data_IF_788907572795
#
_entry.id   IF_788907572795
#
_cell.length_a   1.000
_cell.length_b   1.000
_cell.length_c   1.000
_cell.angle_alpha   90.00
_cell.angle_beta   90.00
_cell.angle_gamma   90.00
#
_symmetry.space_group_name_H-M   'P 1'
#
loop_
_entity.id
_entity.type
_entity.pdbx_description
1 polymer ?
#
# COMPACT_ATOMS: atom_id res chain seq x y z
N UNK A 1 9.03 -19.27 -16.87
CA UNK A 1 9.20 -18.54 -15.75
C UNK A 1 8.05 -17.76 -15.21
N UNK A 2 6.82 -17.70 -14.32
CA UNK A 2 5.61 -16.62 -14.26
C UNK A 2 6.55 -14.93 -13.24
N UNK A 3 5.49 -14.12 -14.44
CA UNK A 3 5.55 -13.10 -13.70
C UNK A 3 4.66 -13.05 -12.34
N UNK A 4 5.01 -12.88 -11.09
CA UNK A 4 4.46 -12.15 -10.52
C UNK A 4 3.97 -11.22 -10.44
N UNK A 5 2.21 -11.34 -10.25
CA UNK A 5 1.33 -10.01 -9.94
C UNK A 5 0.94 -10.21 -8.57
N UNK A 6 0.76 -8.70 -8.01
CA UNK A 6 1.07 -8.50 -6.77
C UNK A 6 -0.89 -7.40 -6.83
N UNK A 7 -1.38 -6.94 -5.88
CA UNK A 7 -2.68 -6.24 -6.03
C UNK A 7 -2.28 -5.56 -4.66
N UNK A 8 -2.95 -4.28 -4.71
CA UNK A 8 -2.73 -3.39 -3.19
C UNK A 8 -3.87 -2.19 -3.25
N UNK A 9 -3.79 -1.72 -1.76
CA UNK A 9 -5.17 -0.48 -2.05
C UNK A 9 -4.31 0.57 -1.19
N UNK A 10 -4.47 2.12 -1.53
CA UNK A 10 -3.50 3.18 -1.23
C UNK A 10 -5.16 4.08 -0.90
N UNK A 11 -4.77 3.68 0.98
CA UNK A 11 -5.98 4.44 1.49
C UNK A 11 -5.49 5.55 1.50
N UNK A 12 -6.04 6.56 1.71
CA UNK A 12 -5.96 8.23 1.91
C UNK A 12 -7.34 8.72 2.42
N UNK A 13 -6.65 9.51 3.35
CA UNK A 13 -7.58 10.65 3.77
C UNK A 13 -6.88 12.07 4.02
N UNK A 14 -8.41 13.27 4.04
CA UNK A 14 -8.07 14.31 4.17
C UNK A 14 -7.72 14.43 5.91
N UNK A 15 -6.42 15.24 6.26
CA UNK A 15 -6.43 16.06 7.53
C UNK A 15 -6.46 17.58 7.53
N UNK A 16 -8.05 18.39 7.63
CA UNK A 16 -8.24 19.64 6.80
C UNK A 16 -7.77 19.33 5.49
N UNK A 17 -7.03 20.75 4.92
CA UNK A 17 -6.66 20.92 3.61
C UNK A 17 -5.62 19.60 3.12
N UNK A 18 -5.00 18.64 3.70
CA UNK A 18 -4.20 17.81 3.67
C UNK A 18 -4.27 17.15 3.64
N UNK A 19 -3.83 15.63 2.43
CA UNK A 19 -3.99 14.60 1.68
C UNK A 19 -2.84 13.98 2.44
N UNK A 20 -3.60 12.79 3.08
CA UNK A 20 -2.93 11.97 3.59
C UNK A 20 -3.13 10.36 3.19
N UNK A 21 -1.83 9.68 3.00
CA UNK A 21 -2.02 8.48 2.26
C UNK A 21 -1.23 7.41 3.58
N UNK A 22 -1.81 6.41 3.90
CA UNK A 22 -1.42 5.55 4.27
C UNK A 22 -0.38 4.07 3.75
N UNK A 23 0.65 4.55 4.15
CA UNK A 23 2.01 3.35 4.21
C UNK A 23 2.41 2.52 5.38
N UNK A 24 2.62 1.29 5.28
CA UNK A 24 3.46 0.44 6.16
C UNK A 24 4.61 0.18 5.91
N UNK A 25 5.62 -0.13 7.50
CA UNK A 25 6.68 -0.33 7.58
C UNK A 25 7.02 -1.63 7.91
N UNK A 26 7.73 -2.49 6.46
CA UNK A 26 7.94 -3.71 6.16
C UNK A 26 8.82 -4.45 7.44
N UNK A 27 8.38 -5.24 8.33
CA UNK A 27 8.48 -6.17 9.53
C UNK A 27 9.76 -6.56 9.44
N UNK A 28 10.70 -7.15 10.44
CA UNK A 28 11.73 -7.96 10.39
C UNK A 28 12.71 -7.67 10.72
N UNK A 29 14.09 -7.86 10.64
CA UNK A 29 15.34 -6.97 10.92
C UNK A 29 15.93 -6.49 10.10
N UNK A 30 15.93 -6.81 8.77
CA UNK A 30 16.13 -6.24 7.86
C UNK A 30 15.89 -4.60 7.63
N UNK A 31 15.06 -4.83 7.76
CA UNK A 31 14.12 -3.13 7.74
C UNK A 31 14.31 -2.39 8.48
N UNK A 32 14.30 -3.32 10.40
CA UNK A 32 13.98 -2.52 11.39
C UNK A 32 14.81 -1.09 11.58
N UNK A 33 16.26 -0.93 11.10
CA UNK A 33 16.78 0.40 11.27
C UNK A 33 16.31 1.35 9.89
N UNK A 34 15.55 0.66 8.62
CA UNK A 34 15.34 1.26 6.98
C UNK A 34 14.11 2.64 7.50
N UNK A 35 14.15 3.54 6.81
CA UNK A 35 12.44 4.30 6.82
C UNK A 35 12.66 4.67 5.68
N UNK A 36 13.30 6.17 4.60
CA UNK A 36 13.10 6.51 3.96
C UNK A 36 13.33 5.39 2.34
N UNK A 37 12.19 5.48 1.79
CA UNK A 37 12.26 4.41 0.56
C UNK A 37 11.65 2.45 0.75
N UNK A 38 11.78 2.68 2.33
CA UNK A 38 11.30 1.45 2.89
C UNK A 38 9.58 1.27 3.20
N UNK A 39 8.99 2.81 3.35
CA UNK A 39 7.71 1.90 3.40
C UNK A 39 6.92 1.72 2.44
N UNK A 40 5.89 0.85 2.17
CA UNK A 40 5.23 0.78 1.10
C UNK A 40 3.46 0.65 1.26
N UNK A 41 2.81 0.74 -0.11
CA UNK A 41 1.51 0.32 0.24
C UNK A 41 1.14 -1.28 0.61
N UNK A 42 0.01 -1.11 1.21
CA UNK A 42 -0.35 -2.82 1.72
C UNK A 42 -0.82 -3.32 0.54
N UNK A 43 0.09 -4.65 0.41
CA UNK A 43 -0.26 -5.14 -1.06
C UNK A 43 0.56 -6.54 -0.91
N UNK A 44 -0.15 -7.68 -1.92
CA UNK A 44 0.44 -8.72 -2.08
C UNK A 44 -0.42 -9.94 -2.97
N UNK A 45 0.67 -11.34 -2.96
CA UNK A 45 0.15 -11.99 -4.57
C UNK A 45 -1.30 -11.95 -4.79
N UNK A 46 -1.76 -12.09 -5.70
CA UNK A 46 -2.91 -12.74 -6.23
C UNK A 46 -2.81 -13.59 -6.59
N UNK A 47 -3.89 -14.51 -6.09
CA UNK A 47 -4.22 -16.05 -6.04
C UNK A 47 -4.52 -16.19 -7.53
N UNK A 48 -4.50 -17.56 -7.95
CA UNK A 48 -5.40 -18.11 -9.36
C UNK A 48 -6.72 -17.92 -9.12
N UNK A 49 -7.05 -17.27 -10.11
CA UNK A 49 -8.45 -17.49 -10.45
C UNK A 49 -9.02 -15.60 -9.98
N UNK A 50 -8.23 -15.32 -8.78
CA UNK A 50 -8.43 -14.18 -8.05
C UNK A 50 -8.82 -12.45 -8.64
N UNK A 51 -9.72 -12.48 -8.76
CA UNK A 51 -9.70 -10.46 -9.08
C UNK A 51 -9.02 -9.90 -8.98
N UNK A 52 -7.89 -9.06 -9.25
CA UNK A 52 -7.35 -8.08 -8.93
C UNK A 52 -7.72 -7.39 -7.86
N UNK A 53 -9.04 -6.86 -7.78
CA UNK A 53 -9.29 -5.98 -6.98
C UNK A 53 -9.61 -6.56 -5.14
N UNK A 54 -10.10 -7.61 -5.46
CA UNK A 54 -10.16 -8.35 -4.55
C UNK A 54 -9.09 -8.76 -3.39
N UNK A 55 -8.35 -9.10 -4.58
CA UNK A 55 -6.79 -9.61 -4.06
C UNK A 55 -6.68 -8.55 -3.37
N UNK A 56 -6.47 -7.06 -3.58
CA UNK A 56 -6.08 -5.69 -2.87
C UNK A 56 -6.91 -5.83 -1.83
N UNK A 57 -8.36 -5.70 -1.89
CA UNK A 57 -8.92 -5.68 -0.62
C UNK A 57 -8.60 -6.69 0.05
N UNK A 58 -7.95 -8.20 0.08
CA UNK A 58 -7.55 -8.94 0.89
C UNK A 58 -6.69 -8.36 1.54
N UNK A 59 -5.35 -8.56 0.80
CA UNK A 59 -4.07 -8.19 1.22
C UNK A 59 -4.20 -7.16 2.45
N UNK A 60 -5.29 -5.79 2.16
CA UNK A 60 -5.10 -4.79 2.74
C UNK A 60 -5.64 -4.84 4.18
N UNK A 61 -6.46 -6.39 3.97
CA UNK A 61 -6.95 -6.55 5.39
C UNK A 61 -6.08 -7.59 6.08
N UNK A 62 -5.48 -8.39 5.23
CA UNK A 62 -4.23 -9.58 5.93
C UNK A 62 -3.60 -8.29 6.47
N UNK A 63 -2.93 -7.46 6.03
CA UNK A 63 -1.91 -6.34 6.50
C UNK A 63 -1.99 -5.76 7.49
N UNK A 64 -3.20 -5.16 7.38
CA UNK A 64 -3.15 -4.18 8.48
C UNK A 64 -4.70 -4.41 9.67
N UNK A 65 -5.55 -5.38 9.32
CA UNK A 65 -6.48 -5.93 10.19
C UNK A 65 -7.32 -4.77 9.78
N UNK A 66 -7.39 -3.61 9.01
CA UNK A 66 -8.81 -2.91 8.34
C UNK A 66 -9.16 -3.57 7.35
N UNK A 67 -10.81 -3.11 7.60
CA UNK A 67 -11.63 -3.34 5.78
C UNK A 67 -11.66 -1.91 4.99
N UNK A 68 -11.94 -2.49 4.28
CA UNK A 68 -11.67 -1.27 3.46
C UNK A 68 -12.90 -1.30 2.16
N UNK A 69 -14.45 0.04 2.47
CA UNK A 69 -15.37 -0.44 1.89
C UNK A 69 -15.56 0.17 0.11
N UNK A 70 -14.55 1.12 -0.26
CA UNK A 70 -14.96 1.70 -1.79
C UNK A 70 -15.60 2.87 -1.81
N UNK A 71 -15.72 3.36 -2.65
CA UNK A 71 -15.56 2.61 -3.62
C UNK A 71 -14.41 3.34 -4.39
N UNK A 72 -13.41 2.26 -4.79
CA UNK A 72 -12.35 1.93 -4.99
C UNK A 72 -11.91 3.00 -7.10
N UNK A 73 -10.87 3.63 -6.64
CA UNK A 73 -10.56 3.97 -7.83
C UNK A 73 -9.69 3.47 -8.78
N UNK A 74 -9.08 3.21 -9.72
CA UNK A 74 -8.15 2.57 -10.28
C UNK A 74 -7.18 3.25 -10.33
N UNK A 75 -5.87 2.59 -10.02
CA UNK A 75 -4.74 3.44 -10.26
C UNK A 75 -3.42 2.82 -11.47
N UNK A 76 -4.22 1.90 -12.09
CA UNK A 76 -3.39 1.35 -13.07
C UNK A 76 -2.10 0.20 -11.92
N UNK A 77 -1.07 -0.13 -13.32
CA UNK A 77 -0.05 -0.53 -12.31
C UNK A 77 0.93 -0.19 -12.25
N UNK A 78 2.36 -0.81 -11.30
CA UNK A 78 3.53 -0.31 -11.49
C UNK A 78 4.29 -1.27 -11.58
N UNK A 79 5.43 -1.36 -12.36
CA UNK A 79 6.86 -2.78 -11.89
C UNK A 79 7.44 -2.39 -11.28
N UNK A 80 7.61 -3.01 -10.05
CA UNK A 80 8.66 -2.85 -9.28
C UNK A 80 10.14 -3.90 -10.21
N UNK A 81 11.61 -3.29 -9.26
CA UNK A 81 12.58 -3.78 -9.50
C UNK A 81 12.67 -4.77 -9.81
N UNK A 82 11.99 -5.84 -9.32
CA UNK A 82 12.55 -7.36 -8.81
C UNK A 82 11.38 -7.65 -10.29
N UNK A 83 10.92 -7.30 -11.02
CA UNK A 83 9.94 -7.67 -12.34
C UNK A 83 8.42 -8.25 -11.82
N UNK A 84 8.58 -7.41 -10.96
CA UNK A 84 6.68 -7.81 -10.33
C UNK A 84 5.88 -6.44 -10.47
N UNK A 85 4.92 -7.19 -11.02
CA UNK A 85 3.54 -6.19 -11.43
C UNK A 85 2.60 -6.22 -9.77
N UNK A 86 2.71 -4.52 -9.67
CA UNK A 86 1.55 -4.04 -9.12
C UNK A 86 0.76 -3.70 -9.19
N UNK A 87 -0.76 -3.85 -9.73
CA UNK A 87 -1.43 -3.21 -9.67
C UNK A 87 -2.51 -2.43 -8.37
N UNK A 88 -2.64 -1.00 -8.60
CA UNK A 88 -3.34 -0.16 -7.16
C UNK A 88 -4.23 0.25 -7.55
N UNK A 89 -5.05 0.46 -6.33
CA UNK A 89 -6.61 1.24 -5.86
C UNK A 89 -6.40 2.25 -5.55
N UNK A 90 -6.77 3.65 -5.56
CA UNK A 90 -7.34 4.34 -4.22
C UNK A 90 -8.72 4.19 -3.98
N UNK A 91 -8.53 4.31 -2.28
CA UNK A 91 -10.03 4.11 -1.48
C UNK A 91 -9.81 5.22 -0.81
N UNK A 92 -10.97 6.25 -0.27
CA UNK A 92 -10.77 7.24 0.64
C UNK A 92 -11.38 6.37 2.14
N UNK A 93 -10.89 6.71 3.07
CA UNK A 93 -11.17 5.84 4.29
C UNK A 93 -10.33 6.54 5.65
N UNK A 94 -10.71 6.11 6.45
CA UNK A 94 -10.10 6.36 7.78
C UNK A 94 -9.38 4.93 9.23
N UNK A 95 -8.36 5.01 9.42
CA UNK A 95 -8.34 3.67 10.42
C UNK A 95 -7.46 4.57 12.03
N UNK A 96 -7.44 3.46 12.64
CA UNK A 96 -6.47 3.56 14.01
C UNK A 96 -4.88 3.09 13.41
N UNK A 97 -4.01 3.80 13.27
CA UNK A 97 -2.66 2.72 13.29
C UNK A 97 -1.97 2.71 14.03
N UNK A 98 -2.75 2.61 15.53
CA UNK A 98 -1.89 1.94 16.15
C UNK A 98 -2.61 0.48 16.62
N UNK A 99 -3.83 0.35 15.68
CA UNK A 99 -4.43 -0.80 16.11
C UNK A 99 -4.20 -1.77 15.03
N UNK A 100 -2.90 -1.75 14.09
CA UNK A 100 -2.68 -2.64 13.10
C UNK A 100 -2.65 -3.84 13.72
N UNK A 101 -3.17 -5.05 13.57
CA UNK A 101 -3.20 -6.25 13.06
C UNK A 101 -2.71 -7.00 11.65
N UNK A 102 -1.53 -7.18 11.81
CA UNK A 102 -0.54 -7.08 10.34
C UNK A 102 -0.83 -9.17 10.63
N UNK A 103 -0.52 -9.89 9.11
CA UNK A 103 -0.21 -11.30 9.43
C UNK A 103 1.34 -11.61 9.43
N UNK A 104 1.59 -13.00 10.17
CA UNK A 104 2.96 -13.04 9.99
C UNK A 104 3.58 -13.92 8.76
N UNK A 105 4.24 -13.68 8.72
CA UNK A 105 5.27 -14.14 7.49
C UNK A 105 6.58 -15.17 7.92
N UNK A 106 7.26 -16.25 7.74
CA UNK A 106 8.18 -16.83 7.94
C UNK A 106 9.28 -16.34 6.61
N UNK A 107 10.51 -15.96 7.70
CA UNK A 107 11.69 -15.41 6.96
C UNK A 107 12.93 -16.27 7.43
N UNK A 108 13.78 -16.09 6.46
CA UNK A 108 15.21 -16.64 6.92
C UNK A 108 15.74 -15.59 7.46
N UNK A 109 16.21 -15.88 8.74
CA UNK A 109 17.26 -14.81 9.71
C UNK A 109 18.42 -15.66 10.08
N UNK A 110 19.49 -15.34 10.20
CA UNK A 110 19.76 -14.31 9.25
C UNK A 110 20.03 -15.05 7.71
N UNK A 111 20.42 -14.36 6.82
CA UNK A 111 20.49 -15.28 5.74
C UNK A 111 21.58 -15.87 5.33
N UNK A 112 20.80 -16.92 4.67
CA UNK A 112 21.46 -18.50 4.76
C UNK A 112 21.66 -19.23 5.92
N UNK A 113 20.89 -19.19 6.93
CA UNK A 113 21.20 -19.44 8.39
C UNK A 113 20.90 -20.65 8.25
N UNK A 114 19.60 -21.29 7.70
CA UNK A 114 18.61 -22.12 7.88
C UNK A 114 18.00 -21.50 9.01
N UNK A 115 17.73 -20.79 9.55
CA UNK A 115 17.13 -20.56 11.05
C UNK A 115 15.75 -19.71 10.16
N UNK A 116 14.60 -20.36 10.91
CA UNK A 116 13.26 -19.20 10.31
C UNK A 116 12.86 -18.45 11.64
N UNK A 117 12.44 -17.35 11.16
CA UNK A 117 11.66 -16.31 11.90
C UNK A 117 10.75 -15.79 11.94
N UNK A 118 9.21 -15.92 12.46
CA UNK A 118 8.00 -15.33 12.60
C UNK A 118 8.19 -13.85 12.52
N UNK A 119 8.01 -12.95 11.42
CA UNK A 119 7.75 -11.87 11.47
C UNK A 119 6.03 -11.15 10.79
N UNK A 120 5.70 -9.99 11.36
CA UNK A 120 4.72 -9.13 10.78
C UNK A 120 5.08 -8.77 9.50
N UNK A 121 4.17 -8.74 8.20
CA UNK A 121 4.26 -8.26 7.03
C UNK A 121 4.46 -6.63 7.39
N UNK A 122 3.47 -6.24 8.31
CA UNK A 122 4.21 -4.81 8.77
C UNK A 122 4.10 -5.03 10.06
N UNK A 123 5.30 -4.19 10.59
CA UNK A 123 5.50 -3.83 11.98
C UNK A 123 4.89 -2.93 12.49
N UNK A 124 4.54 -1.16 11.55
CA UNK A 124 3.19 -0.35 11.95
C UNK A 124 3.31 0.01 10.33
N UNK A 125 2.12 1.04 10.91
CA UNK A 125 1.74 1.80 9.01
C UNK A 125 1.62 3.14 10.05
N UNK A 126 1.70 3.91 9.18
CA UNK A 126 0.88 5.89 9.28
C UNK A 126 0.20 6.26 8.22
N UNK A 127 -0.22 7.04 9.07
CA UNK A 127 -0.59 8.52 7.79
C UNK A 127 0.25 9.07 7.78
N UNK A 128 0.92 9.42 5.72
CA UNK A 128 2.02 10.33 6.20
C UNK A 128 1.00 11.35 4.86
N UNK A 129 1.31 13.12 4.66
CA UNK A 129 1.11 13.74 4.43
C UNK A 129 1.35 13.51 3.04
N UNK A 130 1.10 13.62 1.95
CA UNK A 130 1.73 13.34 0.25
C UNK A 130 3.76 13.69 0.12
N UNK A 131 4.01 14.78 0.87
CA UNK A 131 5.48 15.62 0.26
C UNK A 131 6.10 14.69 1.30
N UNK A 132 5.91 14.13 2.99
CA UNK A 132 5.96 13.06 3.54
C UNK A 132 6.12 11.31 2.91
N UNK A 133 5.30 11.00 2.50
CA UNK A 133 4.92 10.21 1.66
C UNK A 133 6.13 9.87 0.30
N UNK A 134 6.71 10.95 -0.17
CA UNK A 134 7.08 10.68 -1.21
C UNK A 134 8.61 10.24 -0.99
N UNK A 135 9.02 10.63 0.08
CA UNK A 135 10.21 10.48 0.54
C UNK A 135 10.69 8.96 1.71
N UNK A 136 9.07 8.31 2.01
CA UNK A 136 9.08 7.34 2.89
C UNK A 136 9.16 5.92 1.94
N UNK A 137 7.87 6.55 0.64
CA UNK A 137 7.55 5.32 -0.49
C UNK A 137 8.66 4.39 -0.92
N UNK A 138 8.62 3.37 -1.17
CA UNK A 138 9.03 2.57 -2.10
C UNK A 138 9.17 3.57 -3.28
N UNK A 139 10.48 3.49 -3.91
CA UNK A 139 10.81 4.41 -5.25
C UNK A 139 10.05 4.21 -6.17
N UNK A 140 9.80 2.58 -6.65
CA UNK A 140 9.13 1.97 -7.08
C UNK A 140 7.38 2.78 -7.52
N UNK A 141 7.10 2.62 -5.79
CA UNK A 141 5.53 2.99 -5.64
C UNK A 141 5.13 4.25 -6.05
N UNK A 142 6.34 4.96 -5.96
CA UNK A 142 6.34 6.70 -6.06
C UNK A 142 5.11 7.45 -7.12
N UNK A 143 5.29 6.91 -7.91
CA UNK A 143 3.94 7.28 -9.31
C UNK A 143 2.62 7.17 -8.43
N UNK A 144 2.39 5.84 -7.64
CA UNK A 144 0.79 6.12 -7.30
C UNK A 144 0.29 7.19 -6.16
N UNK A 145 1.39 7.91 -6.27
CA UNK A 145 0.76 9.05 -5.35
C UNK A 145 0.86 10.39 -6.53
N UNK A 146 1.41 10.21 -7.05
CA UNK A 146 1.04 10.86 -8.55
C UNK A 146 -0.10 11.14 -8.99
N UNK A 147 -0.67 9.61 -9.78
CA UNK A 147 -1.99 9.23 -10.27
C UNK A 147 -3.14 9.52 -8.74
N UNK A 148 -2.48 9.05 -8.16
CA UNK A 148 -3.72 9.54 -6.89
C UNK A 148 -4.40 11.27 -6.96
N UNK A 149 -3.20 11.58 -7.36
CA UNK A 149 -3.66 13.39 -6.88
C UNK A 149 -4.25 13.46 -7.97
N UNK A 150 -4.02 13.05 -9.45
CA UNK A 150 -4.63 13.56 -11.14
C UNK A 150 -6.05 12.67 -10.57
N UNK A 151 -6.23 11.68 -10.02
CA UNK A 151 -7.33 11.44 -9.69
C UNK A 151 -8.37 11.98 -9.40
N UNK A 152 -7.85 12.80 -8.07
CA UNK A 152 -8.62 13.61 -7.23
C UNK A 152 -9.22 14.71 -7.45
N UNK A 153 -8.10 15.68 -8.35
CA UNK A 153 -7.76 16.77 -8.96
C UNK A 153 -8.93 16.62 -10.84
N UNK A 154 -9.16 15.65 -11.01
CA UNK A 154 -9.97 15.65 -11.94
C UNK A 154 -11.51 14.85 -11.59
N UNK A 155 -11.60 14.34 -9.70
CA UNK A 155 -12.95 14.35 -9.31
C UNK A 155 -13.65 15.39 -9.05
N UNK A 156 -12.48 16.42 -8.62
CA UNK A 156 -12.99 17.73 -8.12
C UNK A 156 -13.58 19.01 -9.47
N UNK A 157 -12.62 18.39 -10.03
CA UNK A 157 -13.00 19.08 -11.61
C UNK A 157 -14.26 19.05 -12.02
N UNK A 158 -14.56 17.78 -12.27
CA UNK A 158 -16.17 17.26 -12.61
C UNK A 158 -17.11 17.56 -11.65
N UNK A 159 -17.04 17.40 -10.77
CA UNK A 159 -17.90 18.00 -9.26
C UNK A 159 -18.28 19.44 -9.68
N UNK A 160 -17.17 20.63 -9.68
CA UNK A 160 -17.44 21.67 -10.20
C UNK A 160 -18.15 21.99 -11.27
N UNK A 161 -17.97 20.90 -12.39
CA UNK A 161 -18.30 21.33 -13.51
C UNK A 161 -20.31 21.15 -13.25
N UNK A 162 -20.26 20.16 -12.47
CA UNK A 162 -21.84 19.75 -12.10
C UNK A 162 -22.57 20.40 -11.46
N UNK A 163 -22.06 21.13 -10.59
CA UNK A 163 -22.83 22.47 -9.43
C UNK A 163 -23.33 23.33 -9.83
N UNK A 164 -22.70 23.99 -11.36
CA UNK A 164 -23.03 24.90 -12.16
C UNK A 164 -24.51 24.47 -12.75
#
# INVERSE_FOLDING_TARGET
MRQKESAGLLLFRWNGPELEVLLGHPGGPYWSSKDDGAWSIPKGGIMPGEDPLQGAIREFTEETGFAADGPFIPLGSITQRSGKVVYAWAVEGDCDPTKIVSIKTTTEWPPRSRRFIEIPEFDRVAFFPIQDARRAINVAQAELLDRLIGEIDSGQRAEGRGQR
#
